data_IF_291772115604
#
_entry.id   IF_291772115604
#
_cell.length_a   1.000
_cell.length_b   1.000
_cell.length_c   1.000
_cell.angle_alpha   90.00
_cell.angle_beta   90.00
_cell.angle_gamma   90.00
#
_symmetry.space_group_name_H-M   'P 1'
#
loop_
_entity.id
_entity.type
_entity.pdbx_description
1 polymer ?
#
# COMPACT_ATOMS: atom_id res chain seq x y z
N UNK A 1 68.53 25.63 -54.14
CA UNK A 1 68.08 24.97 -53.58
C UNK A 1 67.04 25.69 -52.40
N UNK A 2 65.62 24.93 -52.38
CA UNK A 2 64.97 25.94 -51.99
C UNK A 2 64.97 25.62 -50.53
N UNK A 3 64.73 26.09 -49.49
CA UNK A 3 64.58 25.86 -47.93
C UNK A 3 63.19 25.90 -47.37
N UNK A 4 62.52 24.74 -46.73
CA UNK A 4 61.24 24.43 -46.85
C UNK A 4 60.59 24.99 -45.62
N UNK A 5 60.94 25.89 -45.14
CA UNK A 5 60.07 26.05 -43.79
C UNK A 5 58.55 26.13 -43.77
N UNK A 6 58.25 25.13 -43.37
CA UNK A 6 57.40 24.98 -42.29
C UNK A 6 57.42 25.11 -41.00
N UNK A 7 56.38 26.32 -40.68
CA UNK A 7 56.06 26.94 -39.74
C UNK A 7 54.98 25.84 -38.46
N UNK A 8 55.45 25.53 -37.14
CA UNK A 8 54.89 24.78 -36.72
C UNK A 8 53.15 25.40 -36.80
N UNK A 9 52.50 24.31 -36.73
CA UNK A 9 51.15 24.49 -36.14
C UNK A 9 50.99 24.94 -35.15
N UNK A 10 50.98 26.17 -34.09
CA UNK A 10 50.40 26.50 -32.53
C UNK A 10 49.35 25.93 -32.66
N UNK A 11 49.10 24.92 -31.81
CA UNK A 11 48.30 24.16 -30.98
C UNK A 11 46.70 25.06 -30.20
N UNK A 12 45.88 25.59 -30.41
CA UNK A 12 45.09 26.29 -29.65
C UNK A 12 45.50 25.67 -28.11
N UNK A 13 45.58 26.49 -27.34
CA UNK A 13 45.16 26.23 -25.74
C UNK A 13 43.50 25.31 -25.30
N UNK A 14 43.61 24.28 -24.88
CA UNK A 14 42.59 23.33 -25.09
C UNK A 14 41.01 24.30 -24.12
N UNK A 15 40.31 24.67 -24.33
CA UNK A 15 39.39 25.42 -23.58
C UNK A 15 39.23 24.87 -22.07
N UNK A 16 38.81 25.76 -21.20
CA UNK A 16 38.78 24.96 -20.25
C UNK A 16 37.75 24.41 -19.98
N UNK A 17 37.97 23.36 -19.21
CA UNK A 17 37.07 21.82 -18.38
C UNK A 17 35.91 23.08 -18.03
N UNK A 18 34.46 23.58 -18.32
CA UNK A 18 33.57 23.81 -18.17
C UNK A 18 32.96 23.03 -16.63
N UNK A 19 33.30 23.23 -15.40
CA UNK A 19 33.06 22.69 -14.17
C UNK A 19 31.58 22.01 -14.69
N UNK A 20 31.29 20.80 -13.95
CA UNK A 20 29.92 20.36 -13.70
C UNK A 20 28.94 20.98 -12.90
N UNK A 21 28.30 21.96 -13.35
CA UNK A 21 27.09 22.23 -12.04
C UNK A 21 26.00 22.07 -12.16
N UNK A 22 25.82 21.09 -10.36
CA UNK A 22 25.00 20.52 -10.29
C UNK A 22 23.71 21.09 -10.33
N UNK A 23 22.61 21.06 -11.85
CA UNK A 23 21.36 21.24 -11.65
C UNK A 23 20.85 21.55 -10.04
N UNK A 24 20.47 20.16 -9.64
CA UNK A 24 19.67 19.95 -8.59
C UNK A 24 19.92 20.94 -7.47
N UNK A 25 21.75 21.02 -7.46
CA UNK A 25 22.23 22.39 -6.07
C UNK A 25 21.88 23.15 -6.41
N UNK A 26 22.11 24.00 -7.57
CA UNK A 26 21.54 25.44 -7.71
C UNK A 26 19.98 25.68 -7.65
N UNK A 27 19.22 25.04 -7.75
CA UNK A 27 17.52 24.96 -8.01
C UNK A 27 17.70 24.87 -6.01
N UNK A 28 17.99 24.02 -5.49
CA UNK A 28 17.59 23.84 -4.38
C UNK A 28 18.16 25.03 -3.32
N UNK A 29 19.45 25.82 -3.93
CA UNK A 29 19.95 27.15 -3.21
C UNK A 29 19.21 28.12 -3.07
N UNK A 30 18.43 28.18 -3.96
CA UNK A 30 16.94 29.11 -4.21
C UNK A 30 16.22 29.11 -2.41
N UNK A 31 15.65 28.11 -2.04
CA UNK A 31 14.94 27.72 -0.94
C UNK A 31 15.66 27.09 -0.25
N UNK A 32 17.00 26.99 0.28
CA UNK A 32 17.99 27.04 1.26
C UNK A 32 19.15 27.25 1.12
N UNK A 33 20.08 28.22 2.12
CA UNK A 33 21.18 28.79 1.58
C UNK A 33 22.09 28.03 1.73
N UNK A 34 22.72 26.27 0.38
CA UNK A 34 23.30 25.33 0.68
C UNK A 34 24.94 25.94 0.53
N UNK A 35 25.49 27.08 -0.58
CA UNK A 35 26.68 27.17 -0.60
C UNK A 35 27.24 28.39 0.53
N UNK A 36 26.33 28.24 1.93
CA UNK A 36 26.96 28.28 3.26
C UNK A 36 27.51 27.34 3.57
N UNK A 37 26.97 26.28 3.56
CA UNK A 37 27.86 24.87 4.20
C UNK A 37 28.44 23.97 3.08
N UNK A 38 27.85 23.61 1.55
CA UNK A 38 28.45 23.26 0.95
C UNK A 38 29.24 24.22 -0.17
N UNK A 39 30.55 24.33 -0.47
CA UNK A 39 31.42 25.63 -1.16
C UNK A 39 32.93 24.66 -1.65
N UNK A 40 33.27 25.57 -2.85
CA UNK A 40 34.51 24.87 -2.70
C UNK A 40 35.72 25.61 -1.86
N UNK A 41 36.67 25.43 -1.39
CA UNK A 41 37.63 26.03 -0.78
C UNK A 41 37.62 27.24 -1.34
N UNK A 42 37.48 28.24 -0.65
CA UNK A 42 38.57 29.95 -0.91
C UNK A 42 39.43 30.11 -0.57
N UNK A 43 40.49 30.71 -0.26
CA UNK A 43 41.76 31.28 0.22
C UNK A 43 40.80 32.39 1.24
N UNK A 44 40.96 31.56 2.86
CA UNK A 44 40.55 33.26 3.86
C UNK A 44 39.26 32.69 4.63
N UNK A 45 38.74 31.56 4.13
CA UNK A 45 37.22 30.81 4.91
C UNK A 45 37.08 29.77 5.53
N UNK A 46 36.64 29.19 6.61
CA UNK A 46 36.15 28.32 7.13
C UNK A 46 36.08 26.97 6.22
N UNK A 47 36.39 25.90 6.47
CA UNK A 47 36.43 24.20 6.06
C UNK A 47 34.79 24.24 5.53
N UNK A 48 35.03 24.58 3.93
CA UNK A 48 33.44 23.78 3.54
C UNK A 48 33.30 22.25 3.34
N UNK A 49 32.48 22.18 3.40
CA UNK A 49 31.91 20.90 2.18
C UNK A 49 31.97 20.38 0.80
N UNK A 50 32.88 19.26 0.32
CA UNK A 50 32.79 19.35 -0.86
C UNK A 50 31.68 19.05 -1.49
N UNK A 51 31.25 20.08 -2.66
CA UNK A 51 29.88 19.65 -3.12
C UNK A 51 29.54 18.37 -3.63
N UNK A 52 30.76 17.50 -3.62
CA UNK A 52 30.48 15.95 -4.02
C UNK A 52 29.80 15.64 -2.96
N UNK A 53 29.91 15.59 -1.47
CA UNK A 53 29.47 15.20 -0.42
C UNK A 53 27.92 15.36 -0.28
N UNK A 54 27.12 16.24 -1.05
CA UNK A 54 25.69 16.86 -0.88
C UNK A 54 24.76 15.72 -1.86
N UNK A 55 25.14 15.09 -3.02
CA UNK A 55 24.67 13.73 -3.10
C UNK A 55 24.29 12.68 -2.06
N UNK A 56 25.00 12.36 -1.42
CA UNK A 56 25.31 11.51 -0.26
C UNK A 56 24.31 11.21 0.93
N UNK A 57 24.36 12.90 1.06
CA UNK A 57 23.75 13.62 2.27
C UNK A 57 22.20 13.72 1.84
N UNK A 58 21.73 14.13 1.03
CA UNK A 58 20.68 14.05 0.29
C UNK A 58 19.93 12.45 0.12
N UNK A 59 21.04 11.62 -0.49
CA UNK A 59 20.25 10.46 -0.49
C UNK A 59 20.26 10.23 1.19
N UNK A 60 21.04 10.08 2.10
CA UNK A 60 20.84 9.56 3.60
C UNK A 60 19.47 10.36 4.04
N UNK A 61 19.18 11.78 3.67
CA UNK A 61 18.00 12.93 4.40
C UNK A 61 16.75 11.67 3.40
N UNK A 62 16.69 11.23 2.20
CA UNK A 62 15.71 10.76 1.50
C UNK A 62 14.88 9.53 2.42
N UNK A 63 16.13 8.38 3.11
CA UNK A 63 16.01 7.34 3.15
C UNK A 63 15.27 7.56 4.90
N UNK A 64 16.11 8.63 5.65
CA UNK A 64 15.37 9.23 6.76
C UNK A 64 13.75 9.31 6.53
N UNK A 65 13.39 10.45 5.41
CA UNK A 65 12.36 10.95 5.42
C UNK A 65 11.34 9.80 4.88
N UNK A 66 11.90 8.91 4.34
CA UNK A 66 11.07 7.60 3.57
C UNK A 66 10.80 6.77 4.66
N UNK A 67 11.83 6.22 5.97
CA UNK A 67 11.17 5.82 7.11
C UNK A 67 10.51 6.06 8.12
N UNK A 68 10.66 7.41 8.27
CA UNK A 68 9.57 8.16 9.19
C UNK A 68 8.61 7.98 8.26
N UNK A 69 8.15 8.15 7.11
CA UNK A 69 7.07 8.35 6.49
C UNK A 69 5.92 6.94 6.57
N UNK A 70 6.80 5.80 6.76
CA UNK A 70 6.87 4.58 6.68
C UNK A 70 5.86 4.25 8.03
N UNK A 71 6.82 4.83 9.11
CA UNK A 71 6.72 4.49 10.90
C UNK A 71 5.06 5.48 10.81
N UNK A 72 5.08 6.35 10.47
CA UNK A 72 3.54 7.19 10.71
C UNK A 72 2.32 6.60 10.16
N UNK A 73 2.34 5.93 8.72
CA UNK A 73 1.49 5.76 7.88
C UNK A 73 0.88 4.34 8.56
N UNK A 74 1.77 3.38 10.06
CA UNK A 74 1.60 2.18 10.49
C UNK A 74 0.09 2.52 11.23
N UNK A 75 0.44 3.62 12.35
CA UNK A 75 -0.43 3.58 12.99
C UNK A 75 -2.00 4.16 12.62
N UNK A 76 -2.39 4.55 11.53
CA UNK A 76 -3.95 4.46 10.99
C UNK A 76 -3.80 3.63 10.61
N UNK A 77 -2.91 2.75 9.88
CA UNK A 77 -3.50 1.60 9.56
C UNK A 77 -3.60 0.35 10.51
N UNK A 78 -3.18 0.24 11.82
CA UNK A 78 -3.47 -0.08 13.05
C UNK A 78 -4.98 -0.21 12.99
N UNK A 79 -5.11 0.99 13.45
CA UNK A 79 -6.97 1.78 13.56
C UNK A 79 -7.57 1.46 12.81
N UNK A 80 -7.33 1.24 11.88
CA UNK A 80 -8.28 0.87 10.62
C UNK A 80 -8.55 -0.97 10.61
N UNK A 81 -7.44 -1.32 10.79
CA UNK A 81 -7.58 -2.82 10.84
C UNK A 81 -8.41 -3.68 12.26
N UNK A 82 -8.41 -2.47 13.43
CA UNK A 82 -8.92 -2.89 14.38
C UNK A 82 -10.52 -2.70 14.45
N UNK A 83 -10.90 -1.61 13.91
CA UNK A 83 -12.72 -1.21 13.46
C UNK A 83 -12.76 -2.13 12.23
N UNK A 84 -12.55 -2.53 10.97
CA UNK A 84 -12.74 -3.55 10.39
C UNK A 84 -12.65 -4.94 10.81
N UNK A 85 -12.21 -5.41 11.92
CA UNK A 85 -12.06 -6.65 12.85
C UNK A 85 -13.10 -6.75 13.42
N UNK A 86 -13.44 -5.27 13.77
CA UNK A 86 -15.13 -5.26 14.72
C UNK A 86 -16.13 -5.82 13.98
N UNK A 87 -16.10 -4.46 12.89
CA UNK A 87 -17.26 -5.07 11.95
C UNK A 87 -17.43 -6.41 11.75
N UNK A 88 -16.54 -7.00 11.11
CA UNK A 88 -16.28 -8.61 10.50
C UNK A 88 -16.62 -9.00 11.91
N UNK A 89 -16.77 -9.19 13.44
CA UNK A 89 -17.04 -9.85 14.12
C UNK A 89 -18.53 -9.70 14.59
N UNK A 90 -19.01 -8.54 14.65
CA UNK A 90 -20.51 -8.47 14.61
C UNK A 90 -21.27 -8.88 13.31
N UNK A 91 -20.61 -8.65 12.32
CA UNK A 91 -21.26 -9.24 10.98
C UNK A 91 -21.41 -10.80 11.17
N UNK A 92 -20.11 -11.37 11.45
CA UNK A 92 -20.44 -12.99 12.01
C UNK A 92 -21.45 -13.22 13.29
N UNK A 93 -20.88 -12.25 14.41
CA UNK A 93 -22.56 -12.67 15.15
C UNK A 93 -24.02 -12.45 14.71
N UNK A 94 -23.81 -11.65 14.03
CA UNK A 94 -25.55 -11.37 13.23
C UNK A 94 -25.73 -12.39 12.14
N UNK A 95 -24.86 -12.83 11.55
CA UNK A 95 -25.05 -14.17 10.35
C UNK A 95 -25.09 -15.14 11.61
N UNK A 96 -24.72 -15.64 12.57
CA UNK A 96 -24.53 -17.14 13.46
C UNK A 96 -25.97 -16.82 13.97
N UNK A 97 -26.54 -15.81 14.86
CA UNK A 97 -28.10 -15.47 14.89
C UNK A 97 -29.06 -15.90 14.11
N UNK A 98 -29.13 -15.28 12.55
CA UNK A 98 -29.67 -14.83 12.17
C UNK A 98 -29.70 -16.89 11.31
N UNK A 99 -29.00 -17.57 11.39
CA UNK A 99 -28.35 -19.01 10.48
C UNK A 99 -28.96 -19.73 11.93
N UNK A 100 -29.05 -20.02 13.24
CA UNK A 100 -29.58 -20.53 14.22
C UNK A 100 -30.77 -20.22 14.08
N UNK A 101 -31.62 -19.13 14.03
CA UNK A 101 -33.06 -18.89 14.30
C UNK A 101 -33.50 -19.63 13.00
N UNK A 102 -32.81 -19.34 11.62
CA UNK A 102 -33.55 -20.58 10.30
C UNK A 102 -33.22 -21.90 11.12
N UNK A 103 -32.08 -22.18 11.34
CA UNK A 103 -31.98 -23.82 11.23
C UNK A 103 -33.12 -24.44 12.65
N UNK A 104 -33.71 -23.39 13.70
CA UNK A 104 -34.65 -23.89 14.62
C UNK A 104 -35.80 -23.92 14.23
N UNK A 105 -36.55 -22.78 13.06
CA UNK A 105 -37.15 -22.62 12.33
C UNK A 105 -38.16 -23.47 11.43
N UNK A 106 -36.87 -24.61 10.92
CA UNK A 106 -37.34 -25.50 10.03
C UNK A 106 -37.14 -26.83 10.84
N UNK A 107 -36.96 -26.39 12.31
CA UNK A 107 -37.70 -27.58 12.73
C UNK A 107 -38.99 -28.07 12.96
N UNK A 108 -39.43 -29.52 12.97
CA UNK A 108 -40.94 -30.39 12.98
C UNK A 108 -41.45 -30.37 14.35
N UNK A 109 -41.03 -29.56 15.29
CA UNK A 109 -41.57 -29.34 16.60
C UNK A 109 -42.27 -27.87 16.41
N UNK A 110 -41.20 -26.99 16.00
CA UNK A 110 -41.44 -25.60 15.76
C UNK A 110 -42.59 -25.30 15.21
N UNK A 111 -42.34 -26.21 13.70
CA UNK A 111 -43.68 -26.03 12.56
C UNK A 111 -45.07 -26.59 13.36
N UNK A 112 -44.97 -27.73 13.77
CA UNK A 112 -45.98 -27.91 14.63
C UNK A 112 -46.49 -27.23 15.30
N UNK A 113 -45.83 -26.61 16.47
CA UNK A 113 -46.10 -25.54 17.27
C UNK A 113 -47.01 -24.14 16.39
N UNK A 114 -46.45 -23.85 14.99
CA UNK A 114 -47.25 -22.80 14.78
C UNK A 114 -48.34 -23.05 13.78
N UNK A 115 -48.09 -24.25 13.26
CA UNK A 115 -49.46 -24.66 12.49
C UNK A 115 -50.72 -24.96 13.67
N UNK A 116 -49.96 -25.65 14.65
CA UNK A 116 -51.68 -26.02 15.59
C UNK A 116 -52.30 -24.92 15.45
N UNK A 117 -52.63 -23.40 15.40
CA UNK A 117 -53.31 -22.48 15.20
C UNK A 117 -54.23 -22.53 14.23
N UNK A 118 -53.83 -23.10 12.78
CA UNK A 118 -54.63 -22.99 11.91
C UNK A 118 -55.47 -24.65 11.63
N UNK A 119 -55.14 -25.43 13.15
CA UNK A 119 -55.90 -26.85 13.17
C UNK A 119 -55.08 -28.14 12.24
N UNK A 120 -53.73 -27.98 11.89
CA UNK A 120 -53.25 -28.99 11.55
C UNK A 120 -52.45 -29.37 12.35
N UNK A 121 -52.53 -31.46 12.42
CA UNK A 121 -52.03 -31.78 13.44
C UNK A 121 -50.82 -33.06 12.98
N UNK A 122 -49.95 -32.74 13.51
CA UNK A 122 -48.89 -33.71 12.54
C UNK A 122 -49.36 -35.79 12.44
N UNK A 123 -49.47 -35.92 11.46
CA UNK A 123 -49.18 -37.73 11.22
C UNK A 123 -48.53 -38.20 12.14
N UNK A 124 -49.11 -39.09 12.71
CA UNK A 124 -47.93 -39.88 13.71
C UNK A 124 -48.18 -41.20 13.38
N UNK A 125 -49.51 -41.60 12.03
CA UNK A 125 -49.76 -42.74 11.70
C UNK A 125 -49.10 -42.81 10.27
N UNK A 126 -48.15 -43.90 9.45
CA UNK A 126 -47.33 -44.26 7.99
C UNK A 126 -49.05 -44.20 7.28
N UNK A 127 -48.61 -43.30 6.09
CA UNK A 127 -49.99 -43.68 5.09
C UNK A 127 -49.76 -44.90 4.84
N UNK A 128 -50.97 -45.58 4.06
CA UNK A 128 -51.62 -46.64 4.07
C UNK A 128 -51.51 -46.98 2.61
N UNK A 129 -50.82 -47.69 2.21
CA UNK A 129 -50.50 -48.08 0.51
C UNK A 129 -51.90 -48.63 -0.11
N UNK A 130 -52.48 -48.46 -0.52
CA UNK A 130 -53.57 -48.74 -1.40
C UNK A 130 -53.27 -49.26 -2.72
N UNK A 131 -53.26 -50.54 -2.62
CA UNK A 131 -53.19 -51.98 -3.57
C UNK A 131 -54.19 -52.27 -4.24
N UNK A 132 -55.07 -51.50 -5.61
CA UNK A 132 -55.75 -52.25 -6.01
C UNK A 132 -55.88 -53.63 -6.54
N UNK A 133 -56.44 -54.55 -6.17
CA UNK A 133 -56.37 -55.90 -7.25
C UNK A 133 -56.98 -55.66 -8.32
N UNK A 134 -56.67 -55.73 -9.13
CA UNK A 134 -57.47 -55.82 -11.03
C UNK A 134 -57.95 -56.87 -10.69
N UNK A 135 -59.05 -56.60 -10.67
CA UNK A 135 -60.15 -58.04 -10.25
C UNK A 135 -60.19 -58.78 -11.72
N UNK A 136 -59.88 -60.31 -11.48
CA UNK A 136 -59.95 -61.17 -12.93
C UNK A 136 -61.02 -61.24 -13.44
N UNK A 137 -61.30 -61.31 -14.13
CA UNK A 137 -62.86 -60.93 -15.21
C UNK A 137 -62.57 -62.69 -15.54
#
# INVERSE_FOLDING_TARGET
>A
MAENRKRPKVIPPKPPKRKREYSLFNWLNKFLPLDKVFGEKLPGQEERLPVKYFYYFGWVIILLVAYERIGFQSEDYVRKSIKLKKEVDDLKAEYTSIHAEYERAGKQSVVVEKVQAEGLVENLTPPKKIILKEDEE
#
